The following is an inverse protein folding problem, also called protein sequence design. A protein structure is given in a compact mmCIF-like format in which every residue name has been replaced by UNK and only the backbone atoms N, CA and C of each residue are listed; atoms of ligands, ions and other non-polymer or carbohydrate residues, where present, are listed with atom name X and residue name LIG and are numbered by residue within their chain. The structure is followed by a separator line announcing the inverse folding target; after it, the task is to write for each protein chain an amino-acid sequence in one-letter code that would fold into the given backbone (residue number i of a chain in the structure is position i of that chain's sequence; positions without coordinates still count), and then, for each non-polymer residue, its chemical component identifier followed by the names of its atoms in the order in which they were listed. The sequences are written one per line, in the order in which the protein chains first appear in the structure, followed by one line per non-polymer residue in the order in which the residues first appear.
data_IF_765676586902
#
_entry.id   IF_765676586902
#
_cell.length_a   1.000
_cell.length_b   1.000
_cell.length_c   1.000
_cell.angle_alpha   90.00
_cell.angle_beta   90.00
_cell.angle_gamma   90.00
#
_symmetry.space_group_name_H-M   'P 1'
#
loop_
_entity.id
_entity.type
_entity.pdbx_description
1 polymer ?
#
# COMPACT_ATOMS: atom_id res chain seq x y z
N UNK A 1 -10.32 -1.01 -10.87
CA UNK A 1 -8.83 -1.93 -10.71
C UNK A 1 -9.55 -3.08 -10.92
N UNK A 2 -9.08 -3.91 -11.23
CA UNK A 2 -9.29 -5.44 -10.26
C UNK A 2 -10.26 -6.23 -9.52
N UNK A 3 -11.80 -5.13 -9.37
CA UNK A 3 -12.44 -5.18 -8.70
C UNK A 3 -13.36 -6.60 -9.18
N UNK A 4 -14.26 -6.32 -10.49
CA UNK A 4 -14.67 -7.48 -11.20
C UNK A 4 -14.11 -9.11 -10.52
N UNK A 5 -12.94 -9.03 -11.01
CA UNK A 5 -12.21 -10.02 -10.67
C UNK A 5 -11.57 -10.86 -9.26
N UNK A 6 -11.72 -10.12 -8.14
CA UNK A 6 -12.14 -9.82 -6.98
C UNK A 6 -13.26 -10.30 -6.49
N UNK A 7 -14.45 -9.94 -6.92
CA UNK A 7 -15.68 -10.79 -7.07
C UNK A 7 -16.00 -11.98 -7.04
N UNK A 8 -15.34 -12.54 -8.45
CA UNK A 8 -15.51 -13.42 -9.53
C UNK A 8 -14.40 -14.82 -9.10
N UNK A 9 -12.80 -14.45 -8.81
CA UNK A 9 -11.82 -15.36 -8.49
C UNK A 9 -11.98 -15.23 -6.52
N UNK A 10 -12.07 -16.43 -6.01
CA UNK A 10 -11.63 -16.90 -4.75
C UNK A 10 -9.84 -16.66 -4.52
N UNK A 11 -8.61 -17.39 -5.80
CA UNK A 11 -7.73 -16.93 -5.78
C UNK A 11 -7.35 -15.39 -5.74
N UNK A 12 -7.70 -14.87 -6.50
CA UNK A 12 -7.36 -13.08 -6.62
C UNK A 12 -8.11 -12.64 -5.67
N UNK A 13 -9.22 -13.20 -5.34
CA UNK A 13 -9.76 -12.30 -3.57
C UNK A 13 -8.98 -12.45 -2.37
N UNK A 14 -8.48 -13.76 -2.56
CA UNK A 14 -7.42 -13.79 -1.31
C UNK A 14 -5.84 -13.27 -1.60
N UNK A 15 -5.12 -12.82 -2.66
CA UNK A 15 -4.40 -11.85 -2.56
C UNK A 15 -4.47 -10.62 -2.30
N UNK A 16 -5.54 -9.79 -2.64
CA UNK A 16 -5.95 -8.57 -1.64
C UNK A 16 -6.60 -8.91 -0.44
N UNK A 17 -7.23 -10.34 0.07
CA UNK A 17 -7.39 -9.65 1.18
C UNK A 17 -6.18 -9.95 2.29
N UNK A 18 -5.02 -10.42 1.64
CA UNK A 18 -4.25 -10.94 2.19
C UNK A 18 -3.22 -9.55 2.75
N UNK A 19 -3.00 -8.72 1.75
CA UNK A 19 -2.49 -7.42 1.55
C UNK A 19 -3.37 -6.26 1.96
N UNK A 20 -4.74 -6.48 2.24
CA UNK A 20 -5.03 -5.25 2.82
C UNK A 20 -5.21 -5.89 4.41
N UNK A 21 -5.42 -6.74 4.49
CA UNK A 21 -4.89 -7.45 6.28
C UNK A 21 -3.74 -6.54 6.83
N UNK A 22 -3.01 -7.28 5.78
CA UNK A 22 -1.30 -6.47 5.69
C UNK A 22 -1.17 -4.54 6.21
N UNK A 23 -1.79 -3.77 5.30
CA UNK A 23 -1.88 -2.76 5.22
C UNK A 23 -3.01 -1.87 6.44
N UNK A 24 -4.18 -2.62 6.72
CA UNK A 24 -5.17 -2.61 7.74
C UNK A 24 -4.24 -2.57 9.25
N UNK A 25 -3.84 -3.43 9.52
CA UNK A 25 -2.37 -4.42 10.44
C UNK A 25 -1.43 -3.14 10.72
N UNK A 26 -0.43 -2.91 9.94
CA UNK A 26 0.69 -1.94 10.34
C UNK A 26 0.68 -0.41 9.64
N UNK A 27 -0.63 -0.38 8.67
CA UNK A 27 -0.19 1.04 8.25
C UNK A 27 -1.80 1.72 8.62
N UNK A 28 -3.11 1.17 9.03
CA UNK A 28 -4.29 1.19 9.18
C UNK A 28 -5.23 1.94 8.56
N UNK A 29 -4.88 1.23 6.93
CA UNK A 29 -5.79 1.57 5.93
C UNK A 29 -6.23 0.46 5.29
N UNK A 30 -7.15 0.66 4.48
CA UNK A 30 -7.77 -0.76 3.68
C UNK A 30 -6.99 0.25 2.25
N UNK A 31 -6.23 -1.30 1.66
CA UNK A 31 -6.29 -0.60 0.30
C UNK A 31 -7.04 -1.10 -0.75
N UNK A 32 -8.46 -1.93 -0.26
CA UNK A 32 -9.37 -2.45 -1.38
C UNK A 32 -10.28 -1.12 -1.11
N UNK A 33 -10.21 -0.47 -0.03
CA UNK A 33 -11.53 0.30 0.06
C UNK A 33 -10.90 1.92 -0.44
N UNK A 34 -9.71 2.15 -0.33
CA UNK A 34 -8.99 3.11 -1.36
C UNK A 34 -9.35 2.98 -3.03
N UNK A 35 -9.26 1.48 -3.67
CA UNK A 35 -9.24 0.86 -5.33
C UNK A 35 -10.89 1.83 -5.41
N UNK A 36 -11.54 0.69 -4.73
CA UNK A 36 -13.07 0.84 -4.71
C UNK A 36 -13.95 2.23 -4.81
N UNK A 37 -13.59 2.98 -3.67
CA UNK A 37 -13.99 4.61 -3.72
C UNK A 37 -13.32 5.54 -3.58
N UNK A 38 -11.78 5.62 -4.24
CA UNK A 38 -11.06 6.58 -4.50
C UNK A 38 -11.62 7.94 -3.62
N UNK A 39 -11.23 7.59 -2.31
CA UNK A 39 -11.74 8.93 -1.15
C UNK A 39 -10.34 9.78 -1.63
N UNK A 40 -10.76 11.50 -1.49
CA UNK A 40 -9.85 12.49 -1.64
C UNK A 40 -8.93 12.49 -0.13
N UNK A 41 -9.20 12.02 0.73
CA UNK A 41 -8.61 12.12 2.48
C UNK A 41 -8.92 10.75 2.86
N UNK A 42 -7.96 10.57 3.83
CA UNK A 42 -7.95 8.86 4.36
C UNK A 42 -7.22 9.76 5.35
N UNK A 43 -7.75 9.53 7.08
CA UNK A 43 -7.48 9.82 8.30
C UNK A 43 -6.64 8.74 8.73
N UNK A 44 -5.67 8.32 9.34
CA UNK A 44 -4.89 7.21 9.87
C UNK A 44 -4.78 7.65 11.42
N UNK A 45 -5.55 6.58 12.41
CA UNK A 45 -5.92 6.84 13.96
C UNK A 45 -4.86 6.10 14.22
N UNK A 46 -4.20 6.84 15.14
CA UNK A 46 -2.91 6.11 16.01
C UNK A 46 -3.80 5.67 17.67
N UNK A 47 -4.44 5.47 17.39
CA UNK A 47 -5.62 5.30 18.97
C UNK A 47 -5.07 4.01 19.62
N UNK A 48 -5.38 3.60 21.04
CA UNK A 48 -5.18 2.11 21.52
C UNK A 48 -3.73 1.85 21.17
N UNK A 49 -3.66 0.49 22.28
CA UNK A 49 -2.19 -0.02 21.64
C UNK A 49 -1.61 -0.49 20.29
N UNK A 50 -2.91 -0.91 18.94
CA UNK A 50 -2.64 -1.36 18.16
C UNK A 50 -2.39 -0.16 17.25
N UNK A 51 -2.87 1.06 17.77
CA UNK A 51 -2.73 2.67 16.84
C UNK A 51 -1.61 3.18 17.19
N UNK A 52 -0.93 2.97 18.50
CA UNK A 52 0.36 3.33 18.61
C UNK A 52 1.63 2.22 18.14
N UNK A 53 1.50 0.98 18.15
CA UNK A 53 2.56 0.04 16.80
C UNK A 53 2.45 0.57 15.47
N UNK A 54 1.19 1.09 14.77
CA UNK A 54 1.05 1.44 13.31
C UNK A 54 2.03 2.89 13.50
N UNK A 55 1.55 3.74 14.08
CA UNK A 55 2.50 4.58 14.44
C UNK A 55 3.80 4.71 14.43
N UNK A 56 4.18 3.66 15.20
CA UNK A 56 5.67 3.26 15.68
C UNK A 56 6.65 2.78 13.97
N UNK A 57 5.28 2.20 13.32
CA UNK A 57 6.02 1.58 11.65
C UNK A 57 5.65 2.96 10.63
N UNK A 58 4.97 4.14 10.34
CA UNK A 58 5.37 5.06 10.47
C UNK A 58 6.54 6.24 11.01
N UNK A 59 6.98 6.19 11.87
CA UNK A 59 8.28 6.86 12.64
C UNK A 59 9.06 6.22 12.58
N UNK A 60 9.43 4.66 11.98
CA UNK A 60 10.41 4.14 11.45
C UNK A 60 10.73 4.15 10.09
N UNK A 61 10.18 4.95 9.15
CA UNK A 61 10.37 4.83 7.75
C UNK A 61 11.50 6.37 7.43
N UNK A 62 12.65 5.81 7.22
CA UNK A 62 13.81 6.95 6.46
C UNK A 62 14.12 6.55 5.64
N UNK A 63 14.50 7.68 4.68
CA UNK A 63 14.78 8.02 3.64
C UNK A 63 16.20 8.55 3.63
N UNK A 64 17.07 7.45 2.53
CA UNK A 64 18.27 8.83 2.78
C UNK A 64 18.21 9.85 1.69
N UNK A 65 19.51 10.82 1.60
CA UNK A 65 20.10 10.89 0.85
C UNK A 65 20.91 11.70 0.51
N UNK A 66 21.79 12.41 -0.63
CA UNK A 66 23.19 12.29 -0.13
C UNK A 66 22.92 13.74 -0.89
N UNK A 67 23.46 14.64 0.47
CA UNK A 67 23.51 16.26 0.46
C UNK A 67 25.13 16.65 -0.50
N UNK A 68 25.05 17.80 -0.92
CA UNK A 68 26.01 18.51 -1.66
C UNK A 68 27.33 17.98 -1.59
N UNK A 69 27.66 17.97 -0.41
CA UNK A 69 29.14 17.33 0.36
C UNK A 69 29.21 15.93 -0.39
N UNK A 70 28.47 14.76 -0.22
CA UNK A 70 28.40 14.01 -0.56
C UNK A 70 28.25 12.92 0.08
N UNK A 71 27.96 13.49 1.65
CA UNK A 71 27.46 12.29 2.84
C UNK A 71 26.08 11.96 2.99
N UNK A 72 25.99 10.53 2.89
CA UNK A 72 24.82 10.08 3.29
C UNK A 72 23.83 11.00 4.19
N UNK A 73 22.97 11.18 4.10
CA UNK A 73 21.78 11.50 4.91
C UNK A 73 20.58 10.59 5.38
N UNK A 74 20.31 10.57 6.54
CA UNK A 74 18.86 9.44 7.13
C UNK A 74 17.73 10.58 7.56
N UNK A 75 16.79 10.94 6.51
CA UNK A 75 15.75 11.62 7.16
C UNK A 75 14.38 10.89 7.36
N UNK A 76 13.50 11.04 7.97
CA UNK A 76 11.99 10.81 8.45
C UNK A 76 11.50 11.20 6.98
N UNK A 77 10.82 9.92 6.48
CA UNK A 77 9.09 10.69 5.56
C UNK A 77 8.66 10.86 6.36
N UNK A 78 7.97 10.94 7.37
CA UNK A 78 6.95 11.43 8.20
C UNK A 78 7.21 12.63 9.27
N UNK A 79 8.16 13.30 8.59
CA UNK A 79 8.29 14.36 9.20
C UNK A 79 7.41 14.99 10.77
N UNK A 80 5.90 14.83 10.42
CA UNK A 80 5.12 15.42 11.62
C UNK A 80 4.92 14.18 12.47
N UNK A 81 5.02 12.85 11.92
CA UNK A 81 4.35 12.07 13.31
C UNK A 81 5.76 11.81 14.29
N UNK A 82 4.95 11.59 15.17
CA UNK A 82 5.98 11.56 16.49
C UNK A 82 5.32 11.07 17.74
N UNK A 83 5.37 10.79 18.81
CA UNK A 83 4.90 10.38 19.84
C UNK A 83 3.58 10.80 20.44
N UNK A 84 3.93 12.31 20.48
CA UNK A 84 2.32 12.67 20.64
C UNK A 84 1.23 12.82 19.33
N UNK A 85 1.81 12.40 18.36
CA UNK A 85 0.90 12.39 17.16
C UNK A 85 -0.32 11.20 17.39
N UNK A 86 -1.17 11.73 17.17
CA UNK A 86 -3.32 11.13 17.68
C UNK A 86 -3.47 10.23 16.63
N UNK A 87 -3.11 11.09 15.33
CA UNK A 87 -3.68 10.72 13.66
C UNK A 87 -3.17 11.69 12.61
N UNK A 88 -2.97 10.64 11.28
CA UNK A 88 -2.39 11.09 9.63
C UNK A 88 -3.52 11.71 9.01
N UNK A 89 -3.43 12.22 8.43
CA UNK A 89 -4.52 12.50 7.45
C UNK A 89 -3.62 12.88 5.83
N UNK A 90 -3.55 11.56 5.06
CA UNK A 90 -3.30 11.60 3.37
C UNK A 90 -4.74 12.40 2.70
N UNK A 91 -4.14 13.43 1.91
CA UNK A 91 -5.09 14.18 1.36
C UNK A 91 -4.47 14.15 -0.43
N UNK A 92 -5.24 14.06 -1.60
CA UNK A 92 -5.19 14.30 -2.73
C UNK A 92 -6.22 14.59 -3.46
N UNK A 93 -6.17 15.99 -4.06
CA UNK A 93 -7.36 16.65 -5.05
C UNK A 93 -7.69 15.62 -6.18
N UNK A 94 -6.84 14.99 -6.83
CA UNK A 94 -7.71 14.13 -7.49
C UNK A 94 -7.68 12.76 -7.03
N UNK A 95 -8.30 12.37 -5.72
CA UNK A 95 -8.18 11.19 -4.89
C UNK A 95 -7.19 10.21 -5.15
N UNK A 96 -7.00 9.61 -3.80
CA UNK A 96 -5.94 8.80 -3.14
C UNK A 96 -4.93 7.71 -4.21
N UNK A 97 -6.25 7.13 -4.77
CA UNK A 97 -5.68 5.98 -5.97
C UNK A 97 -5.02 6.96 -7.12
N UNK A 98 -4.80 8.06 -7.04
CA UNK A 98 -3.92 9.28 -8.36
C UNK A 98 -2.17 9.41 -7.44
N UNK A 99 -2.20 9.13 -6.10
CA UNK A 99 -1.17 9.31 -5.12
C UNK A 99 -0.30 7.99 -4.92
N UNK A 100 0.91 8.29 -5.41
CA UNK A 100 2.09 7.38 -6.07
C UNK A 100 2.45 6.37 -4.98
N UNK A 101 2.24 6.91 -3.46
CA UNK A 101 1.94 6.38 -2.40
C UNK A 101 0.85 4.53 -2.25
N UNK A 102 -0.26 5.42 -2.59
CA UNK A 102 -1.02 4.16 -3.10
C UNK A 102 -1.84 3.51 -4.04
N UNK A 103 -1.32 4.35 -5.15
CA UNK A 103 -1.59 3.46 -6.89
C UNK A 103 -0.11 2.71 -6.96
N UNK A 104 0.93 2.73 -6.59
CA UNK A 104 2.12 1.77 -7.12
C UNK A 104 1.34 0.34 -6.25
N UNK A 105 1.17 0.07 -4.79
CA UNK A 105 0.89 -1.21 -4.23
C UNK A 105 -0.86 -1.38 -5.01
N UNK A 106 -1.65 -0.55 -4.78
CA UNK A 106 -2.51 -0.73 -6.27
C UNK A 106 -2.88 -2.03 -7.13
N UNK A 107 -1.53 -1.05 -7.89
CA UNK A 107 -1.53 -1.82 -9.46
C UNK A 107 -0.63 -2.90 -9.35
N UNK A 108 0.44 -3.06 -8.15
CA UNK A 108 1.08 -4.36 -8.04
C UNK A 108 0.34 -5.49 -7.87
N UNK A 109 -0.91 -5.34 -6.64
CA UNK A 109 -2.21 -6.12 -5.99
C UNK A 109 -2.88 -6.56 -7.12
N UNK A 110 -3.35 -5.64 -8.08
CA UNK A 110 -4.21 -6.08 -9.56
C UNK A 110 -3.22 -7.01 -10.52
N UNK A 111 -1.98 -6.61 -10.42
CA UNK A 111 -1.37 -7.15 -11.84
C UNK A 111 -1.05 -9.05 -10.93
N UNK A 112 -0.69 -8.48 -9.49
CA UNK A 112 -0.62 -10.22 -8.71
C UNK A 112 -1.57 -10.98 -8.84
N UNK A 113 -2.96 -10.48 -8.57
CA UNK A 113 -3.78 -11.10 -8.42
C UNK A 113 -4.04 -11.67 -9.72
N UNK A 114 -4.53 -10.83 -10.52
CA UNK A 114 -4.92 -11.47 -11.96
C UNK A 114 -3.83 -12.77 -12.66
N UNK A 115 -2.45 -12.42 -11.82
CA UNK A 115 -1.33 -13.64 -12.69
C UNK A 115 -1.63 -14.95 -11.52
N UNK A 116 -1.98 -14.74 -10.38
CA UNK A 116 -2.42 -15.94 -9.82
C UNK A 116 -3.48 -16.80 -10.19
N UNK A 117 -4.77 -15.73 -10.56
CA UNK A 117 -5.64 -16.42 -11.09
C UNK A 117 -5.27 -17.10 -12.32
N UNK A 118 -4.77 -16.68 -13.32
CA UNK A 118 -4.53 -17.74 -14.89
C UNK A 118 -3.09 -18.24 -14.01
N UNK A 119 -2.55 -18.65 -12.90
CA UNK A 119 -1.79 -20.17 -12.85
C UNK A 119 -2.35 -20.91 -12.15
N UNK A 120 -3.65 -20.29 -11.85
CA UNK A 120 -4.48 -21.38 -10.41
C UNK A 120 -5.19 -22.09 -11.95
N UNK A 121 -5.71 -21.58 -12.82
CA UNK A 121 -6.00 -22.03 -14.09
C UNK A 121 -5.29 -22.99 -15.56
N UNK A 122 -3.70 -23.27 -15.14
CA UNK A 122 -3.04 -23.72 -15.72
C UNK A 122 -2.17 -22.82 -16.74
N UNK A 123 -3.05 -21.61 -17.26
CA UNK A 123 -1.95 -20.85 -18.07
C UNK A 123 -1.00 -20.14 -18.00
N UNK A 124 -0.39 -20.50 -17.29
CA UNK A 124 1.17 -20.00 -16.94
C UNK A 124 2.04 -20.74 -17.62
N UNK A 125 3.29 -20.74 -18.58
CA UNK A 125 3.49 -21.22 -19.01
C UNK A 125 4.93 -22.13 -18.22
N UNK A 126 5.48 -23.04 -18.17
CA UNK A 126 6.53 -22.92 -17.07
C UNK A 126 7.90 -21.88 -17.36
N UNK A 127 8.12 -22.27 -18.70
CA UNK A 127 9.13 -21.59 -19.23
C UNK A 127 8.79 -20.41 -20.14
N UNK A 128 8.96 -19.49 -19.17
CA UNK A 128 8.00 -17.82 -19.68
C UNK A 128 9.25 -16.95 -19.40
N UNK A 129 9.59 -16.05 -20.08
CA UNK A 129 10.05 -14.46 -19.92
C UNK A 129 9.17 -13.64 -19.49
N UNK A 130 9.13 -12.84 -18.16
CA UNK A 130 8.64 -11.97 -18.00
C UNK A 130 9.43 -10.44 -17.39
N UNK A 131 9.15 -9.11 -18.06
CA UNK A 131 9.68 -7.80 -17.17
C UNK A 131 8.51 -7.11 -17.40
N UNK A 132 8.71 -6.02 -16.01
CA UNK A 132 8.34 -5.00 -15.81
C UNK A 132 8.76 -3.43 -16.34
N UNK A 133 7.82 -2.68 -16.43
CA UNK A 133 8.65 -1.19 -16.96
C UNK A 133 8.90 -0.49 -15.38
#
# INVERSE_FOLDING_TARGET
MGMDLYGSSEVAREVWDKADRHFINNYGFSIIDIVKNNPNELTVHFGGAKGRAIRENYKSMMFETIDADGQLKSEKIFKNINDTTTSHTFVSPTGLLSATQFTQPALTLMEKASFEDMKSKGLVPAESMFAGH
#
